data_IF_577010935643
#
_entry.id   IF_577010935643
#
_cell.length_a   1.000
_cell.length_b   1.000
_cell.length_c   1.000
_cell.angle_alpha   90.00
_cell.angle_beta   90.00
_cell.angle_gamma   90.00
#
_symmetry.space_group_name_H-M   'P 1'
#
loop_
_entity.id
_entity.type
_entity.pdbx_description
1 polymer ?
#
# COMPACT_ATOMS: atom_id res chain seq x y z
N UNK A 1 -77.29 -10.82 -13.20
CA UNK A 1 -77.22 -9.38 -13.32
C UNK A 1 -75.77 -8.67 -13.26
N UNK A 2 -76.03 -7.44 -14.74
CA UNK A 2 -75.00 -6.85 -15.05
C UNK A 2 -74.09 -6.69 -15.19
N UNK A 3 -73.77 -6.12 -16.98
CA UNK A 3 -72.60 -6.11 -17.91
C UNK A 3 -71.90 -4.57 -17.70
N UNK A 4 -70.35 -5.03 -18.26
CA UNK A 4 -69.53 -3.89 -18.29
C UNK A 4 -68.50 -4.50 -19.03
N UNK A 5 -68.47 -4.78 -20.36
CA UNK A 5 -68.36 -3.93 -21.59
C UNK A 5 -66.82 -2.60 -21.20
N UNK A 6 -65.91 -3.45 -22.15
CA UNK A 6 -64.71 -2.98 -22.98
C UNK A 6 -64.19 -1.38 -22.99
N UNK A 7 -63.10 -1.33 -23.11
CA UNK A 7 -62.26 -0.92 -23.66
C UNK A 7 -60.69 -1.03 -24.05
N UNK A 8 -60.44 -0.98 -25.22
CA UNK A 8 -59.36 -1.33 -25.75
C UNK A 8 -57.76 0.02 -25.47
N UNK A 9 -56.98 -0.32 -25.14
CA UNK A 9 -55.87 0.59 -25.40
C UNK A 9 -54.69 -0.44 -25.61
N UNK A 10 -54.41 -0.48 -27.19
CA UNK A 10 -53.02 -0.94 -27.49
C UNK A 10 -52.00 0.08 -27.40
N UNK A 11 -51.03 0.30 -26.49
CA UNK A 11 -49.83 1.24 -26.86
C UNK A 11 -48.55 0.76 -27.15
N UNK A 12 -48.37 0.38 -28.05
CA UNK A 12 -47.27 -0.48 -28.79
C UNK A 12 -45.99 0.69 -28.69
N UNK A 13 -45.55 1.35 -27.48
CA UNK A 13 -44.50 1.79 -27.31
C UNK A 13 -43.04 1.27 -27.75
N UNK A 14 -42.74 2.21 -29.18
CA UNK A 14 -41.25 1.82 -29.49
C UNK A 14 -40.38 2.54 -29.26
N UNK A 15 -39.97 2.47 -27.69
CA UNK A 15 -39.02 3.01 -27.41
C UNK A 15 -37.38 2.08 -27.68
N UNK A 16 -36.58 2.26 -28.66
CA UNK A 16 -35.87 2.06 -29.39
C UNK A 16 -34.40 2.74 -28.08
N UNK A 17 -34.58 1.50 -27.25
CA UNK A 17 -33.58 1.73 -26.62
C UNK A 17 -32.03 1.62 -26.64
N UNK A 18 -31.55 3.12 -27.42
CA UNK A 18 -30.00 2.98 -27.21
C UNK A 18 -29.67 2.52 -26.19
N UNK A 19 -28.88 1.32 -26.09
CA UNK A 19 -27.82 0.93 -25.38
C UNK A 19 -26.84 1.51 -25.44
N UNK A 20 -26.77 2.89 -24.70
CA UNK A 20 -25.31 3.45 -25.02
C UNK A 20 -24.52 2.38 -23.72
N UNK A 21 -23.59 1.68 -24.61
CA UNK A 21 -22.95 1.39 -24.30
C UNK A 21 -21.38 2.03 -23.92
N UNK A 22 -21.54 2.40 -22.09
CA UNK A 22 -20.82 3.41 -21.71
C UNK A 22 -19.50 2.30 -21.49
N UNK A 23 -18.27 2.47 -22.32
CA UNK A 23 -17.03 1.63 -21.94
C UNK A 23 -16.72 2.09 -20.42
N UNK A 24 -16.50 1.04 -19.60
CA UNK A 24 -16.04 1.51 -18.47
C UNK A 24 -14.66 2.33 -18.29
N UNK A 25 -14.34 3.84 -18.55
CA UNK A 25 -13.24 4.06 -18.51
C UNK A 25 -11.95 3.27 -17.43
N UNK A 26 -11.31 2.86 -17.57
CA UNK A 26 -10.36 1.96 -16.81
C UNK A 26 -10.19 3.16 -15.41
N UNK A 27 -10.37 2.97 -14.50
CA UNK A 27 -10.21 4.33 -13.29
C UNK A 27 -8.40 3.80 -13.06
N UNK A 28 -7.59 4.84 -13.06
CA UNK A 28 -6.26 4.28 -12.76
C UNK A 28 -6.16 3.65 -11.76
N UNK A 29 -5.35 2.51 -11.75
CA UNK A 29 -4.53 2.13 -10.58
C UNK A 29 -3.71 3.06 -9.67
N UNK A 30 -4.06 2.79 -8.07
CA UNK A 30 -3.57 3.65 -7.14
C UNK A 30 -1.52 3.66 -7.80
N UNK A 31 -1.03 4.56 -8.03
CA UNK A 31 0.10 4.38 -8.13
C UNK A 31 1.19 4.14 -7.07
N UNK A 32 1.37 3.10 -6.70
CA UNK A 32 2.82 2.19 -5.98
C UNK A 32 3.41 3.33 -5.10
N UNK A 33 3.75 3.20 -3.87
CA UNK A 33 4.76 4.33 -3.62
C UNK A 33 6.04 3.92 -3.48
N UNK A 34 7.21 5.42 -3.40
CA UNK A 34 8.33 4.82 -3.96
C UNK A 34 8.91 5.37 -2.31
N UNK A 35 9.85 4.28 -2.29
CA UNK A 35 10.68 4.37 -0.85
C UNK A 35 12.08 4.46 -1.09
N UNK A 36 12.74 5.58 -0.94
CA UNK A 36 13.67 5.54 -0.85
C UNK A 36 15.43 5.93 0.10
N UNK A 37 16.70 5.53 0.07
CA UNK A 37 17.49 5.81 0.92
C UNK A 37 18.47 5.88 0.12
N UNK A 38 19.06 7.23 1.01
CA UNK A 38 20.30 7.68 -0.07
C UNK A 38 21.74 7.51 0.88
N UNK A 39 22.68 7.23 0.20
CA UNK A 39 24.20 7.35 0.68
C UNK A 39 24.27 8.70 1.29
N UNK A 40 24.99 8.02 2.87
CA UNK A 40 25.25 9.21 3.59
C UNK A 40 23.87 8.89 5.26
N UNK A 41 22.77 8.74 5.03
CA UNK A 41 22.07 8.06 6.04
C UNK A 41 22.31 7.28 6.24
N UNK A 42 21.89 6.65 7.79
CA UNK A 42 21.65 5.43 8.40
C UNK A 42 20.29 4.72 8.28
N UNK A 43 20.69 3.39 8.50
CA UNK A 43 19.65 2.58 8.43
C UNK A 43 17.99 2.74 9.50
N UNK A 44 19.13 3.22 10.83
CA UNK A 44 17.75 3.83 11.81
C UNK A 44 17.15 5.38 11.09
N UNK A 45 17.99 6.35 10.51
CA UNK A 45 17.65 7.48 10.45
C UNK A 45 15.98 7.20 9.36
N UNK A 46 16.84 6.29 8.22
CA UNK A 46 15.68 5.67 6.82
C UNK A 46 14.68 5.62 7.79
N UNK A 47 14.26 4.29 8.55
CA UNK A 47 13.29 3.39 9.22
C UNK A 47 12.62 4.28 9.74
N UNK A 48 13.41 5.57 11.06
CA UNK A 48 12.36 6.22 11.37
C UNK A 48 11.32 7.31 10.24
N UNK A 49 12.21 7.93 9.32
CA UNK A 49 11.21 8.69 7.84
C UNK A 49 10.56 8.34 7.56
N UNK A 50 10.37 6.92 7.09
CA UNK A 50 9.72 5.45 6.51
C UNK A 50 8.53 5.68 7.48
N UNK A 51 8.58 5.38 8.38
CA UNK A 51 7.76 4.63 9.77
C UNK A 51 6.89 6.08 9.77
N UNK A 52 7.51 7.44 10.19
CA UNK A 52 6.74 8.89 10.64
C UNK A 52 5.82 9.13 9.13
N UNK A 53 6.74 9.00 7.99
CA UNK A 53 5.34 8.90 6.83
C UNK A 53 4.51 8.21 6.65
N UNK A 54 4.52 7.19 7.20
CA UNK A 54 3.18 6.39 7.41
C UNK A 54 2.52 6.18 8.66
N UNK A 55 3.16 6.58 9.07
CA UNK A 55 2.18 6.86 10.44
C UNK A 55 2.54 5.34 11.61
N UNK A 56 3.95 5.12 11.65
CA UNK A 56 4.12 4.07 12.15
C UNK A 56 5.06 4.73 13.25
N UNK A 57 5.52 4.32 14.85
CA UNK A 57 6.38 4.30 15.70
C UNK A 57 7.51 3.65 15.51
N UNK A 58 8.84 3.99 15.88
CA UNK A 58 10.02 3.03 16.07
C UNK A 58 10.45 2.90 17.34
N UNK A 59 10.77 1.72 17.63
CA UNK A 59 11.68 1.26 18.54
C UNK A 59 12.71 1.07 18.30
N UNK A 60 14.08 1.02 18.60
CA UNK A 60 15.13 0.51 18.09
C UNK A 60 16.07 -0.27 19.23
N UNK A 61 15.80 -0.76 19.69
CA UNK A 61 16.55 -2.05 20.40
C UNK A 61 18.38 -2.39 20.08
N UNK A 62 18.74 -1.72 19.33
CA UNK A 62 19.92 -1.93 18.87
C UNK A 62 21.34 -1.28 19.21
N UNK A 63 22.35 -1.35 19.77
CA UNK A 63 23.10 -0.39 20.31
C UNK A 63 24.06 -0.10 18.99
N UNK A 64 24.06 -0.65 17.87
CA UNK A 64 24.56 -0.25 16.56
C UNK A 64 23.77 0.12 15.40
N UNK A 65 24.17 0.63 14.25
CA UNK A 65 23.38 0.74 13.59
C UNK A 65 24.21 0.89 11.86
N UNK A 66 23.77 0.67 10.72
CA UNK A 66 24.24 0.37 9.55
C UNK A 66 24.27 2.03 8.31
N UNK A 67 25.60 2.49 8.43
CA UNK A 67 25.27 3.10 7.21
C UNK A 67 24.96 2.80 5.48
N UNK A 68 23.78 3.85 5.28
CA UNK A 68 23.62 3.50 3.52
C UNK A 68 24.81 3.90 2.73
N UNK A 69 25.53 2.63 1.95
CA UNK A 69 26.39 3.20 1.61
C UNK A 69 26.12 3.21 -0.03
N UNK A 70 24.98 2.75 -0.50
CA UNK A 70 25.10 2.93 -1.73
C UNK A 70 23.13 3.03 -1.81
N UNK A 71 22.75 3.72 -2.43
CA UNK A 71 21.02 4.44 -2.53
C UNK A 71 20.39 2.98 -2.63
N UNK A 72 19.71 2.88 -2.12
CA UNK A 72 18.08 1.91 -2.23
C UNK A 72 17.04 2.41 -2.28
N UNK A 73 16.46 1.71 -3.54
CA UNK A 73 14.83 2.25 -4.38
C UNK A 73 14.10 0.94 -3.85
N UNK A 74 13.15 1.00 -3.76
CA UNK A 74 11.76 0.00 -3.49
C UNK A 74 10.43 0.41 -3.64
N UNK A 75 9.05 0.09 -4.20
CA UNK A 75 8.19 -0.20 -4.95
C UNK A 75 6.87 -0.59 -3.44
N UNK A 76 6.00 0.07 -3.29
CA UNK A 76 5.07 -1.04 -2.91
C UNK A 76 4.21 -0.53 -1.50
N UNK A 77 3.88 -0.88 -0.64
CA UNK A 77 3.22 -1.11 1.01
C UNK A 77 4.62 -0.16 1.86
N UNK A 78 4.72 0.42 2.48
CA UNK A 78 5.25 0.53 3.75
C UNK A 78 6.10 -0.51 4.37
N UNK A 79 5.41 -1.74 4.59
CA UNK A 79 5.51 -2.98 5.17
C UNK A 79 6.74 -3.72 4.16
N UNK A 80 6.14 -3.92 3.07
CA UNK A 80 6.80 -4.18 1.49
C UNK A 80 8.04 -3.76 2.08
N UNK A 81 8.40 -2.82 1.52
CA UNK A 81 9.86 -1.52 1.99
C UNK A 81 10.28 -1.49 2.68
N UNK A 82 9.97 -1.39 3.81
CA UNK A 82 10.52 -2.06 4.85
C UNK A 82 11.20 -3.76 5.18
N UNK A 83 10.22 -4.18 5.02
CA UNK A 83 10.95 -5.83 4.71
C UNK A 83 12.15 -5.58 3.92
N UNK A 84 12.08 -5.31 2.59
CA UNK A 84 12.79 -5.50 1.67
C UNK A 84 14.13 -4.74 1.99
N UNK A 85 13.84 -3.43 2.84
CA UNK A 85 15.13 -2.95 3.52
C UNK A 85 15.99 -3.64 4.39
N UNK A 86 15.28 -4.16 5.27
CA UNK A 86 16.28 -5.03 5.95
C UNK A 86 16.99 -6.28 5.38
N UNK A 87 15.61 -6.86 4.59
CA UNK A 87 16.15 -8.41 3.51
C UNK A 87 17.57 -7.77 3.26
N UNK A 88 17.92 -6.89 2.53
CA UNK A 88 19.07 -5.95 1.95
C UNK A 88 20.43 -6.47 3.11
N UNK A 89 20.33 -6.08 4.03
CA UNK A 89 21.08 -6.73 5.38
C UNK A 89 21.36 -7.74 6.09
N UNK A 90 20.46 -9.27 5.52
CA UNK A 90 20.11 -9.86 6.41
C UNK A 90 21.95 -11.01 6.06
N UNK A 91 22.58 -10.41 4.89
CA UNK A 91 23.95 -11.27 5.14
C UNK A 91 25.48 -10.04 5.56
N UNK A 92 25.00 -9.30 6.58
CA UNK A 92 25.83 -8.23 6.74
C UNK A 92 26.31 -9.06 8.43
N UNK A 93 28.05 -8.64 8.44
CA UNK A 93 28.47 -9.20 9.89
C UNK A 93 27.42 -9.08 10.69
N UNK A 94 26.56 -8.36 11.24
CA UNK A 94 25.63 -7.86 12.78
C UNK A 94 24.33 -8.19 11.74
N UNK A 95 23.24 -8.65 11.35
CA UNK A 95 22.05 -8.57 10.89
C UNK A 95 21.06 -7.92 12.00
N UNK A 96 19.57 -7.26 11.63
CA UNK A 96 18.76 -7.30 12.42
C UNK A 96 17.68 -7.80 12.23
N UNK A 97 16.84 -8.02 13.48
CA UNK A 97 15.41 -8.77 13.33
C UNK A 97 14.81 -7.20 13.33
N UNK A 98 13.53 -7.58 12.44
CA UNK A 98 12.68 -6.99 12.48
C UNK A 98 11.17 -7.21 12.56
N UNK A 99 10.43 -6.74 13.22
CA UNK A 99 9.03 -6.74 14.23
C UNK A 99 8.30 -5.83 13.51
N UNK A 100 6.84 -6.16 12.44
CA UNK A 100 6.07 -4.95 12.36
C UNK A 100 4.75 -5.06 12.94
N UNK A 101 4.58 -4.58 14.10
CA UNK A 101 3.08 -4.80 14.40
C UNK A 101 2.03 -3.46 13.83
N UNK A 102 1.37 -4.42 12.78
CA UNK A 102 0.80 -3.61 11.81
C UNK A 102 -0.57 -2.86 12.87
N UNK A 103 -1.16 -3.54 13.84
CA UNK A 103 -2.10 -2.66 14.68
C UNK A 103 -2.02 -1.67 15.30
N UNK A 104 -0.54 -2.12 15.95
CA UNK A 104 -0.14 -0.64 17.04
C UNK A 104 0.50 0.42 16.16
N UNK A 105 0.69 -0.12 14.97
CA UNK A 105 1.58 1.03 14.19
C UNK A 105 3.15 1.00 14.46
N UNK A 106 3.54 0.01 14.89
CA UNK A 106 4.90 -0.03 15.66
C UNK A 106 5.90 -1.07 14.93
N UNK A 107 7.37 -0.25 14.60
CA UNK A 107 8.49 -1.33 14.02
C UNK A 107 9.22 -1.32 15.20
N UNK A 108 9.64 -2.40 15.16
CA UNK A 108 10.30 -3.29 16.82
C UNK A 108 11.86 -3.85 15.91
N UNK A 109 13.00 -2.86 15.93
CA UNK A 109 14.17 -3.47 15.44
C UNK A 109 15.31 -3.63 16.65
N UNK A 110 15.60 -4.79 16.65
CA UNK A 110 16.87 -5.52 17.26
C UNK A 110 18.07 -6.26 16.62
N UNK A 111 18.81 -5.89 17.67
CA UNK A 111 20.11 -6.95 17.33
C UNK A 111 19.84 -7.97 17.26
N UNK A 112 20.33 -9.25 15.74
CA UNK A 112 20.33 -10.47 16.01
C UNK A 112 21.34 -10.86 16.32
N UNK A 113 20.98 -11.65 17.80
CA UNK A 113 22.05 -12.60 18.21
C UNK A 113 22.70 -13.85 17.81
#
# INVERSE_FOLDING_TARGET
MNKIIASVFTALVCLSNVAVCATPVPTPAPLAAVWTATPGQTLRNVTQAWASKSGYEVVWDASYDFPIRAGLRFKGTFIQAMSDLFDAYTMANRPFTVDIYQEQRLVHVQAQG
#
